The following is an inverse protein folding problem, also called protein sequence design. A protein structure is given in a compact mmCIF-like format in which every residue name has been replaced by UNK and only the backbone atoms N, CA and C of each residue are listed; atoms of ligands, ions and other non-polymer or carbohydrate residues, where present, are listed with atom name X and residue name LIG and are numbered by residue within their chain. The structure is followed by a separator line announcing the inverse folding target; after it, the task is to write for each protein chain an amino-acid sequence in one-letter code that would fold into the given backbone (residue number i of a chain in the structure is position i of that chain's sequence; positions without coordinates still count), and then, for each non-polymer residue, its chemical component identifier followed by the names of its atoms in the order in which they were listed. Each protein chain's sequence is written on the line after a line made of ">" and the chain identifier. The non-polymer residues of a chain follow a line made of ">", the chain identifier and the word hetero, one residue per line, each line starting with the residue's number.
data_IF_168880709784
#
_entry.id   IF_168880709784
#
_cell.length_a   1.000
_cell.length_b   1.000
_cell.length_c   1.000
_cell.angle_alpha   90.00
_cell.angle_beta   90.00
_cell.angle_gamma   90.00
#
_symmetry.space_group_name_H-M   'P 1'
#
loop_
_entity.id
_entity.type
_entity.pdbx_description
1 polymer ?
#
# COMPACT_ATOMS: atom_id res chain seq x y z
N UNK A 1 -7.21 -18.96 1.69
CA UNK A 1 -7.08 -19.34 -0.33
C UNK A 1 -6.00 -18.10 -0.43
N UNK A 2 -5.12 -18.93 -1.26
CA UNK A 2 -3.92 -17.67 -2.35
C UNK A 2 -5.11 -17.68 -3.67
N UNK A 3 -5.48 -16.46 -3.62
CA UNK A 3 -5.90 -15.98 -5.76
C UNK A 3 -4.63 -15.82 -5.88
N UNK A 4 -4.82 -16.21 -7.47
CA UNK A 4 -3.59 -16.28 -7.99
C UNK A 4 -3.84 -15.20 -9.27
N UNK A 5 -3.51 -14.44 -9.26
CA UNK A 5 -3.59 -12.85 -10.41
C UNK A 5 -2.89 -13.26 -11.93
N UNK A 6 -3.74 -13.52 -13.02
CA UNK A 6 -3.01 -13.48 -14.03
C UNK A 6 -2.85 -12.07 -14.34
N UNK A 7 -1.91 -12.03 -15.75
CA UNK A 7 -1.01 -11.04 -15.84
C UNK A 7 -1.86 -10.64 -17.04
N UNK A 8 -2.68 -10.18 -17.92
CA UNK A 8 -3.89 -10.01 -19.03
C UNK A 8 -2.68 -9.41 -20.24
N UNK A 9 -2.81 -9.00 -21.52
CA UNK A 9 -2.61 -7.94 -22.31
C UNK A 9 -3.72 -7.10 -22.80
N UNK A 10 -3.61 -6.09 -22.49
CA UNK A 10 -4.93 -5.00 -22.78
C UNK A 10 -4.29 -3.82 -23.66
N UNK A 11 -4.43 -4.46 -24.98
CA UNK A 11 -3.58 -3.12 -26.40
C UNK A 11 -2.62 -3.17 -26.49
N UNK A 12 -1.75 -3.81 -25.88
CA UNK A 12 -0.52 -3.96 -25.82
C UNK A 12 0.56 -4.06 -24.32
N UNK A 13 -0.63 -3.85 -23.35
CA UNK A 13 -0.54 -3.15 -22.21
C UNK A 13 -0.67 -4.40 -21.28
N UNK A 14 0.20 -4.60 -20.21
CA UNK A 14 0.11 -5.64 -18.98
C UNK A 14 -0.95 -4.82 -17.87
N UNK A 15 -2.78 -5.81 -17.81
CA UNK A 15 -3.25 -5.56 -17.08
C UNK A 15 -3.25 -6.78 -15.74
N UNK A 16 -3.82 -5.86 -14.70
CA UNK A 16 -4.89 -7.14 -13.84
C UNK A 16 -5.84 -6.76 -13.36
N UNK A 17 -6.44 -7.59 -13.37
CA UNK A 17 -8.19 -7.85 -13.04
C UNK A 17 -7.94 -7.48 -11.11
N UNK A 18 -8.92 -6.83 -11.25
CA UNK A 18 -9.07 -6.47 -9.68
C UNK A 18 -10.48 -7.12 -9.65
N UNK A 19 -11.17 -8.36 -8.61
CA UNK A 19 -12.29 -8.14 -8.47
C UNK A 19 -13.05 -7.17 -8.01
N UNK A 20 -14.81 -7.05 -8.49
CA UNK A 20 -15.69 -6.46 -8.30
C UNK A 20 -15.96 -5.94 -6.75
N UNK A 21 -15.88 -6.62 -6.02
CA UNK A 21 -16.14 -6.30 -4.58
C UNK A 21 -15.12 -5.61 -4.02
N UNK A 22 -14.06 -5.82 -4.55
CA UNK A 22 -12.46 -5.12 -3.96
C UNK A 22 -13.12 -3.24 -4.34
N UNK A 23 -13.21 -3.56 -5.68
CA UNK A 23 -12.97 -2.30 -6.29
C UNK A 23 -14.68 -1.19 -6.14
N UNK A 24 -15.32 -2.58 -5.15
CA UNK A 24 -16.28 -1.44 -4.62
C UNK A 24 -16.42 -1.04 -3.04
N UNK A 25 -16.03 -1.76 -2.58
CA UNK A 25 -14.90 -1.73 -1.08
C UNK A 25 -14.13 -0.82 -0.85
N UNK A 26 -13.26 -0.52 -1.82
CA UNK A 26 -12.51 0.37 -2.58
C UNK A 26 -13.22 2.38 -2.74
N UNK A 27 -14.62 1.51 -2.99
CA UNK A 27 -14.93 3.27 -3.72
C UNK A 27 -14.29 3.63 -4.72
N UNK A 28 -13.90 2.81 -5.94
CA UNK A 28 -13.11 3.07 -7.34
C UNK A 28 -14.37 2.69 -8.34
N UNK A 29 -14.76 3.64 -9.17
CA UNK A 29 -15.48 3.63 -10.42
C UNK A 29 -14.13 3.72 -11.72
N UNK A 30 -14.96 3.20 -12.84
CA UNK A 30 -14.17 3.38 -13.90
C UNK A 30 -13.86 5.28 -14.64
N UNK A 31 -12.64 5.17 -15.24
CA UNK A 31 -11.89 6.23 -15.50
C UNK A 31 -11.07 6.94 -13.89
N UNK A 32 -11.40 6.05 -12.71
CA UNK A 32 -9.92 6.52 -11.68
C UNK A 32 -9.12 6.41 -12.30
N UNK A 33 -8.79 7.22 -11.46
CA UNK A 33 -6.52 7.31 -11.32
C UNK A 33 -6.72 6.51 -9.74
N UNK A 34 -5.65 5.31 -9.55
CA UNK A 34 -5.13 5.25 -8.56
C UNK A 34 -3.57 5.31 -8.54
N UNK A 35 -2.71 5.08 -7.77
CA UNK A 35 -1.70 5.09 -6.97
C UNK A 35 -1.02 3.49 -6.64
N UNK A 36 0.29 3.23 -7.81
CA UNK A 36 0.69 1.80 -7.12
C UNK A 36 2.10 2.43 -6.57
N UNK A 37 2.03 1.56 -5.28
CA UNK A 37 3.52 1.98 -4.32
C UNK A 37 3.74 0.35 -3.71
N UNK A 38 5.02 0.67 -3.25
CA UNK A 38 5.38 -0.64 -2.74
C UNK A 38 5.46 -0.44 -1.68
N UNK A 39 5.04 -1.40 -0.73
CA UNK A 39 4.75 -1.17 0.98
C UNK A 39 5.79 -2.84 1.30
N UNK A 40 5.99 -2.85 2.82
CA UNK A 40 6.51 -3.67 3.36
C UNK A 40 5.12 -3.96 4.70
N UNK A 41 4.55 -5.12 4.19
CA UNK A 41 3.27 -5.86 5.46
C UNK A 41 3.93 -6.85 6.09
N UNK A 42 4.29 -6.56 7.59
CA UNK A 42 5.13 -7.21 8.16
C UNK A 42 6.12 -7.27 7.63
N UNK A 43 6.89 -8.59 7.16
CA UNK A 43 8.27 -9.25 6.47
C UNK A 43 8.45 -9.07 5.10
N UNK A 44 7.28 -9.21 4.45
CA UNK A 44 6.65 -9.22 3.28
C UNK A 44 6.86 -8.02 2.41
N UNK A 45 7.14 -7.71 1.33
CA UNK A 45 7.15 -7.06 0.04
C UNK A 45 5.72 -6.87 -0.66
N UNK A 46 4.95 -5.88 -0.70
CA UNK A 46 3.93 -6.19 -1.06
C UNK A 46 3.36 -4.40 -2.46
N UNK A 47 2.40 -5.03 -3.10
CA UNK A 47 2.37 -4.19 -4.44
C UNK A 47 1.05 -3.56 -3.41
N UNK A 48 0.52 -2.21 -3.19
CA UNK A 48 -0.69 -1.24 -2.91
C UNK A 48 -1.01 -0.21 -3.47
N UNK A 49 -2.65 0.03 -3.56
CA UNK A 49 -3.35 0.72 -4.76
C UNK A 49 -3.57 1.57 -3.63
N UNK A 50 -3.59 2.87 -3.65
CA UNK A 50 -4.21 3.99 -3.36
C UNK A 50 -4.78 4.96 -4.13
N UNK A 51 -5.54 5.10 -3.64
CA UNK A 51 -6.82 6.49 -3.96
C UNK A 51 -5.99 7.91 -3.71
N UNK A 52 -4.74 7.91 -2.64
CA UNK A 52 -3.82 9.32 -2.61
C UNK A 52 -2.63 9.27 -2.76
N UNK A 53 -1.75 10.04 -3.60
CA UNK A 53 -0.75 9.86 -4.00
C UNK A 53 0.25 9.48 -2.16
N UNK A 54 0.62 8.60 -2.49
CA UNK A 54 1.77 8.85 -0.80
C UNK A 54 3.36 8.95 -2.10
N UNK A 55 3.85 10.19 -1.41
CA UNK A 55 4.87 10.56 -1.97
C UNK A 55 6.20 9.41 -0.79
N UNK A 56 6.84 8.66 -1.63
CA UNK A 56 7.69 7.50 -0.76
C UNK A 56 8.79 7.95 0.42
N UNK A 57 9.04 9.60 -0.12
CA UNK A 57 9.95 10.60 0.72
C UNK A 57 9.63 11.03 1.98
N UNK A 58 8.39 10.91 2.34
CA UNK A 58 8.06 11.69 3.82
C UNK A 58 7.74 10.63 4.93
N UNK A 59 9.34 11.00 5.22
CA UNK A 59 9.32 10.70 6.78
C UNK A 59 8.52 10.03 7.59
N UNK A 60 8.20 9.17 7.58
CA UNK A 60 6.57 8.97 8.40
C UNK A 60 7.21 7.61 9.02
N UNK A 61 8.24 6.27 8.52
CA UNK A 61 9.07 5.57 9.21
C UNK A 61 9.93 5.47 9.93
N UNK A 62 10.40 7.41 10.02
CA UNK A 62 11.23 7.51 11.09
C UNK A 62 10.92 8.16 12.47
N UNK A 63 9.73 8.47 12.77
CA UNK A 63 8.62 9.05 13.66
C UNK A 63 8.86 8.32 14.38
N UNK A 64 8.04 6.49 14.24
CA UNK A 64 8.10 5.66 15.28
C UNK A 64 9.23 5.13 16.41
N UNK A 65 10.30 5.29 15.26
CA UNK A 65 11.27 5.25 16.70
C UNK A 65 12.23 5.96 17.26
N UNK A 66 11.31 7.20 17.24
CA UNK A 66 12.29 8.33 18.36
C UNK A 66 11.47 7.83 19.53
N UNK A 67 10.39 7.39 19.45
CA UNK A 67 9.20 7.53 20.69
C UNK A 67 9.80 6.47 21.48
N UNK A 68 10.92 5.18 20.81
CA UNK A 68 11.25 4.33 21.81
C UNK A 68 12.28 4.06 22.72
N UNK A 69 12.81 5.61 22.05
CA UNK A 69 14.03 5.90 23.01
C UNK A 69 14.09 6.91 24.15
N UNK A 70 13.04 7.29 24.81
CA UNK A 70 12.66 7.45 26.28
C UNK A 70 12.71 6.71 27.18
N UNK A 71 13.88 6.44 27.81
CA UNK A 71 14.42 5.40 28.93
C UNK A 71 13.32 6.41 30.14
N UNK A 72 12.01 6.66 30.71
CA UNK A 72 11.23 6.53 31.42
C UNK A 72 12.40 5.96 32.49
N UNK A 73 12.41 6.58 33.57
CA UNK A 73 12.21 6.77 34.81
C UNK A 73 13.12 7.74 35.70
N UNK A 74 12.06 8.91 36.38
CA UNK A 74 13.10 9.33 37.64
C UNK A 74 12.79 8.20 38.42
N UNK A 75 13.41 8.77 40.35
CA UNK A 75 14.03 9.93 41.19
C UNK A 75 15.20 9.19 42.17
N UNK A 76 15.93 10.13 42.59
CA UNK A 76 16.45 10.07 43.64
C UNK A 76 16.78 11.09 43.81
#
# INVERSE_FOLDING_TARGET
>A
MKQYVVIEDWDGDGAIRLPDDVLQEMGVDVGDTLYLLEEYVGTARHIVLSKTPRIPDRIDELVDHWDSSSPSNKPR
#
